data_IF_671349340033
#
_entry.id   IF_671349340033
#
_cell.length_a   1.000
_cell.length_b   1.000
_cell.length_c   1.000
_cell.angle_alpha   90.00
_cell.angle_beta   90.00
_cell.angle_gamma   90.00
#
_symmetry.space_group_name_H-M   'P 1'
#
loop_
_entity.id
_entity.type
_entity.pdbx_description
1 polymer ?
#
# COMPACT_ATOMS: atom_id res chain seq x y z
N UNK A 1 28.51 32.04 18.91
CA UNK A 1 28.09 31.77 17.62
C UNK A 1 27.57 30.14 16.68
N UNK A 2 28.90 29.94 16.51
CA UNK A 2 29.54 28.68 15.87
C UNK A 2 28.57 27.66 16.39
N UNK A 3 28.48 27.11 17.71
CA UNK A 3 27.86 26.18 18.13
C UNK A 3 26.06 26.01 18.20
N UNK A 4 25.46 27.18 18.28
CA UNK A 4 24.39 27.63 17.85
C UNK A 4 23.39 27.06 17.03
N UNK A 5 24.21 27.13 15.43
CA UNK A 5 24.45 27.24 14.07
C UNK A 5 23.91 25.89 14.50
N UNK A 6 24.83 24.64 14.79
CA UNK A 6 24.73 23.33 14.44
C UNK A 6 23.78 22.78 15.36
N UNK A 7 23.17 23.03 16.48
CA UNK A 7 21.91 22.72 16.95
C UNK A 7 20.57 23.37 16.21
N UNK A 8 20.89 25.14 15.44
CA UNK A 8 19.26 24.90 14.61
C UNK A 8 19.34 23.81 13.54
N UNK A 9 20.35 23.23 13.05
CA UNK A 9 20.70 22.35 11.84
C UNK A 9 20.36 20.90 12.16
N UNK A 10 20.45 20.46 13.34
CA UNK A 10 19.94 19.29 13.97
C UNK A 10 18.68 19.15 14.11
N UNK A 11 18.65 20.14 14.70
CA UNK A 11 16.52 20.40 14.68
C UNK A 11 15.83 20.49 13.31
N UNK A 12 16.42 21.03 12.44
CA UNK A 12 15.83 20.77 11.07
C UNK A 12 15.63 20.18 10.57
N UNK A 13 16.34 18.88 10.53
CA UNK A 13 16.73 17.65 10.15
C UNK A 13 15.61 16.32 10.17
N UNK A 14 15.38 16.95 11.54
CA UNK A 14 13.91 16.15 12.30
C UNK A 14 12.68 16.25 11.66
N UNK A 15 12.44 16.95 10.62
CA UNK A 15 11.45 17.52 9.99
C UNK A 15 11.29 16.59 8.30
N UNK A 16 12.94 16.27 8.32
CA UNK A 16 13.37 15.92 6.78
C UNK A 16 12.41 14.42 6.96
N UNK A 17 10.99 14.10 6.25
CA UNK A 17 10.60 12.92 6.03
C UNK A 17 11.62 12.50 4.44
N UNK A 18 12.54 11.75 4.82
CA UNK A 18 13.37 11.19 3.97
C UNK A 18 12.07 10.23 3.45
N UNK A 19 11.82 9.92 2.09
CA UNK A 19 11.27 9.66 1.32
C UNK A 19 10.56 8.19 1.70
N UNK A 20 9.45 7.87 0.60
CA UNK A 20 9.24 6.62 0.74
C UNK A 20 10.01 5.00 0.79
N UNK A 21 11.23 5.02 1.61
CA UNK A 21 12.36 4.04 1.38
C UNK A 21 11.93 2.77 1.85
N UNK A 22 10.64 2.76 3.21
CA UNK A 22 9.89 1.54 3.69
C UNK A 22 8.68 1.19 3.14
N UNK A 23 8.05 2.26 2.58
CA UNK A 23 6.79 1.98 1.97
C UNK A 23 6.70 0.89 1.58
N UNK A 24 6.02 -0.57 1.75
CA UNK A 24 5.53 -1.84 1.36
C UNK A 24 4.30 -1.77 0.24
N UNK A 25 4.21 -2.14 -0.40
CA UNK A 25 3.14 -2.05 -1.21
C UNK A 25 3.25 -3.91 -1.91
N UNK A 26 2.03 -4.42 -1.54
CA UNK A 26 1.78 -5.53 -2.13
C UNK A 26 0.30 -6.55 -2.45
N UNK A 27 -0.08 -7.45 -3.22
CA UNK A 27 -0.67 -7.79 -3.54
C UNK A 27 -0.69 -9.37 -3.13
N UNK A 28 -1.74 -10.03 -3.18
CA UNK A 28 -2.38 -11.28 -3.05
C UNK A 28 -3.33 -11.57 -3.71
N UNK A 29 -3.37 -12.85 -4.33
CA UNK A 29 -4.52 -14.16 -4.84
C UNK A 29 -4.87 -15.45 -4.39
N UNK A 30 -5.91 -15.81 -4.14
CA UNK A 30 -5.76 -17.03 -4.08
C UNK A 30 -5.51 -17.94 -2.41
N UNK A 31 -5.00 -16.91 -1.55
CA UNK A 31 -4.81 -17.18 -0.04
C UNK A 31 -6.23 -17.29 0.27
N UNK A 32 -6.29 -16.94 1.65
CA UNK A 32 -7.55 -17.46 2.31
C UNK A 32 -8.30 -16.19 1.90
N UNK A 33 -8.24 -15.07 1.18
CA UNK A 33 -9.20 -13.72 0.95
C UNK A 33 -7.70 -13.31 -0.23
N UNK A 34 -8.61 -12.46 -1.28
CA UNK A 34 -7.77 -11.59 -2.24
C UNK A 34 -7.42 -10.03 -2.03
N UNK A 35 -6.31 -9.39 -1.99
CA UNK A 35 -6.41 -8.20 -1.46
C UNK A 35 -5.28 -7.26 -2.00
N UNK A 36 -5.12 -6.23 -1.93
CA UNK A 36 -3.98 -5.01 -1.77
C UNK A 36 -3.54 -4.38 -1.19
N UNK A 37 -2.10 -4.38 -0.44
CA UNK A 37 -2.04 -3.41 0.59
C UNK A 37 -0.85 -2.79 0.54
N UNK A 38 -1.09 -0.95 1.18
CA UNK A 38 -0.38 -0.47 1.25
C UNK A 38 0.38 -0.12 2.68
N UNK A 39 1.19 -0.39 3.13
CA UNK A 39 2.03 -0.42 4.73
C UNK A 39 3.32 0.49 4.81
N UNK A 40 3.22 1.40 5.69
CA UNK A 40 4.36 1.76 6.16
C UNK A 40 4.39 1.96 8.24
N UNK A 41 4.93 1.10 8.78
CA UNK A 41 4.44 1.13 10.40
C UNK A 41 4.56 2.36 10.98
N UNK A 42 4.02 2.26 11.38
CA UNK A 42 3.46 4.07 12.69
C UNK A 42 3.99 5.78 11.18
N UNK A 43 3.86 5.08 9.95
CA UNK A 43 4.59 6.40 9.49
C UNK A 43 2.73 6.77 8.77
N UNK A 44 1.93 7.03 9.31
CA UNK A 44 0.54 7.41 8.33
C UNK A 44 1.23 8.34 7.54
N UNK A 45 0.15 8.40 6.11
CA UNK A 45 -0.36 9.08 5.10
C UNK A 45 -1.36 9.17 4.64
N UNK A 46 -1.79 9.85 4.23
CA UNK A 46 -2.96 9.68 3.41
C UNK A 46 -2.98 8.98 1.85
N UNK A 47 -3.37 7.77 2.03
CA UNK A 47 -2.69 6.38 1.26
C UNK A 47 -4.79 5.93 0.61
N UNK A 48 -4.12 5.10 -0.26
CA UNK A 48 -5.37 4.59 -0.94
C UNK A 48 -5.34 3.95 -1.65
N UNK A 49 -5.58 3.06 -1.80
CA UNK A 49 -5.36 1.47 -2.26
C UNK A 49 -6.85 1.08 -3.27
N UNK A 50 -6.52 0.66 -4.69
CA UNK A 50 -7.70 0.46 -5.35
C UNK A 50 -7.60 -1.15 -5.70
N UNK A 51 -8.08 -2.14 -5.39
CA UNK A 51 -8.00 -3.91 -5.50
C UNK A 51 -8.57 -4.37 -6.81
N UNK A 52 -8.47 -4.61 -7.95
CA UNK A 52 -9.32 -5.04 -8.91
C UNK A 52 -9.39 -6.47 -9.14
N UNK A 53 -10.29 -7.75 -8.54
CA UNK A 53 -10.11 -9.12 -8.46
C UNK A 53 -10.84 -9.59 -9.57
N UNK A 54 -10.47 -10.53 -10.38
CA UNK A 54 -10.75 -11.18 -11.43
C UNK A 54 -10.40 -12.83 -10.67
N UNK A 55 -11.86 -13.31 -11.37
CA UNK A 55 -11.74 -15.09 -11.07
C UNK A 55 -11.71 -15.51 -12.91
N UNK A 56 -11.11 -15.98 -13.44
CA UNK A 56 -11.23 -17.32 -14.42
C UNK A 56 -11.28 -16.00 -16.00
N UNK A 57 -10.50 -14.60 -15.38
CA UNK A 57 -10.22 -13.57 -16.44
C UNK A 57 -11.56 -12.66 -16.68
N UNK A 58 -12.41 -12.82 -15.89
CA UNK A 58 -13.97 -11.95 -15.69
C UNK A 58 -13.71 -10.97 -13.85
N UNK A 59 -13.88 -10.22 -14.52
CA UNK A 59 -13.94 -8.78 -13.01
C UNK A 59 -14.92 -9.43 -12.50
N UNK A 60 -14.78 -9.94 -10.60
CA UNK A 60 -15.58 -10.44 -9.76
C UNK A 60 -15.93 -8.84 -9.01
N UNK A 61 -14.67 -8.28 -8.59
CA UNK A 61 -14.85 -7.23 -7.21
C UNK A 61 -13.93 -6.42 -7.73
N UNK A 62 -14.22 -4.98 -7.19
CA UNK A 62 -13.45 -3.33 -6.82
C UNK A 62 -13.38 -3.56 -5.48
N UNK A 63 -12.45 -3.44 -4.97
CA UNK A 63 -12.26 -2.73 -3.65
C UNK A 63 -11.68 -1.16 -3.81
N UNK A 64 -11.88 -0.35 -2.93
CA UNK A 64 -11.52 1.32 -2.79
C UNK A 64 -11.73 1.52 -1.59
N UNK A 65 -10.23 1.94 -1.16
CA UNK A 65 -10.60 2.41 0.37
C UNK A 65 -10.55 3.94 0.68
N UNK A 66 -10.70 4.45 -0.46
CA UNK A 66 -10.36 5.92 -0.53
C UNK A 66 -9.66 6.62 -0.15
N UNK A 67 -9.11 8.20 -0.01
CA UNK A 67 -8.52 8.06 0.52
C UNK A 67 -8.34 8.38 2.20
N UNK A 68 -7.50 7.90 2.96
CA UNK A 68 -7.66 7.66 4.60
C UNK A 68 -6.06 8.04 5.16
N UNK A 69 -5.86 8.89 5.87
CA UNK A 69 -4.80 9.13 6.52
C UNK A 69 -4.25 8.06 8.06
N UNK A 70 -3.60 6.95 7.25
CA UNK A 70 -3.38 5.74 7.96
C UNK A 70 -1.97 5.29 7.65
N UNK A 71 -1.57 4.86 9.01
CA UNK A 71 -0.17 3.90 8.51
C UNK A 71 -0.34 2.30 7.51
N UNK A 72 -1.71 1.60 7.27
CA UNK A 72 -1.69 1.09 6.37
C UNK A 72 -3.14 1.07 5.64
N UNK A 73 -3.50 1.04 4.43
CA UNK A 73 -4.42 0.88 3.52
C UNK A 73 -4.52 -0.28 2.82
N UNK A 74 -5.89 -0.89 3.21
CA UNK A 74 -6.04 -2.62 2.92
C UNK A 74 -7.21 -2.21 2.36
N UNK A 75 -7.13 -2.64 0.95
CA UNK A 75 -8.79 -3.23 -0.16
C UNK A 75 -8.51 -5.03 0.15
N UNK A 76 -9.35 -5.41 0.66
CA UNK A 76 -9.60 -6.75 0.78
C UNK A 76 -10.84 -7.72 0.65
N UNK A 77 -11.10 -8.75 -0.02
CA UNK A 77 -12.30 -9.26 -0.03
C UNK A 77 -12.16 -10.74 0.21
N UNK A 78 -12.64 -11.08 1.86
CA UNK A 78 -12.64 -12.51 1.91
C UNK A 78 -13.10 -13.19 2.02
N UNK A 79 -12.93 -14.97 1.12
CA UNK A 79 -13.17 -15.72 0.89
C UNK A 79 -13.36 -16.33 -0.31
N UNK A 80 -12.87 -15.01 -1.24
CA UNK A 80 -12.21 -15.45 -2.27
C UNK A 80 -10.70 -16.27 -2.96
N UNK A 81 -10.55 -16.99 -2.06
CA UNK A 81 -9.37 -17.65 -1.87
C UNK A 81 -9.63 -19.01 -2.94
N UNK A 82 -9.41 -19.79 -3.60
CA UNK A 82 -9.35 -20.81 -4.46
C UNK A 82 -7.98 -21.39 -5.28
N UNK A 83 -8.21 -22.73 -3.94
CA UNK A 83 -6.64 -23.85 -4.26
C UNK A 83 -6.06 -24.04 -5.70
N UNK A 84 -7.26 -23.89 -6.48
CA UNK A 84 -7.45 -24.25 -7.98
C UNK A 84 -6.77 -22.87 -8.93
N UNK A 85 -6.40 -22.21 -7.98
CA UNK A 85 -5.27 -20.56 -8.57
C UNK A 85 -6.56 -19.74 -9.44
N UNK A 86 -7.44 -19.82 -9.73
CA UNK A 86 -8.39 -18.99 -10.38
C UNK A 86 -8.41 -17.20 -10.66
N UNK A 87 -7.94 -16.99 -9.31
CA UNK A 87 -7.97 -15.36 -9.02
C UNK A 87 -6.64 -14.98 -9.77
N UNK A 88 -7.19 -13.57 -9.30
CA UNK A 88 -5.86 -12.47 -10.38
C UNK A 88 -6.32 -11.17 -9.51
N UNK A 89 -5.31 -10.23 -8.99
CA UNK A 89 -5.49 -9.29 -8.15
C UNK A 89 -4.52 -8.35 -8.75
N UNK A 90 -5.22 -7.80 -8.60
CA UNK A 90 -4.09 -6.15 -9.52
C UNK A 90 -4.39 -5.04 -8.75
N UNK A 91 -3.68 -4.35 -7.81
CA UNK A 91 -3.65 -3.45 -7.08
C UNK A 91 -3.00 -1.56 -7.17
N UNK A 92 -3.87 -1.20 -7.11
CA UNK A 92 -2.95 0.53 -7.63
C UNK A 92 -3.27 1.42 -6.66
N UNK A 93 -1.45 1.77 -6.02
CA UNK A 93 -1.49 2.21 -4.97
C UNK A 93 -1.35 4.21 -4.99
N UNK A 94 -1.89 4.42 -4.12
CA UNK A 94 -2.05 6.26 -4.31
C UNK A 94 -1.47 7.30 -3.15
N UNK A 95 -0.81 7.79 -3.26
CA UNK A 95 -0.57 9.29 -2.15
C UNK A 95 -1.07 9.96 -2.58
N UNK A 96 -1.24 11.13 -1.01
CA UNK A 96 -2.56 12.09 -1.48
C UNK A 96 -0.78 13.20 -0.71
N UNK A 97 -0.08 13.75 -1.63
CA UNK A 97 0.72 14.81 -1.45
C UNK A 97 -0.16 15.96 -1.49
N UNK A 98 -0.89 16.55 -0.37
CA UNK A 98 -1.72 17.75 -0.32
C UNK A 98 -2.31 18.36 -1.34
N UNK A 99 -1.82 18.57 -2.74
CA UNK A 99 -2.28 19.30 -3.78
C UNK A 99 -2.81 18.35 -5.06
N UNK A 100 -1.83 16.78 -4.67
CA UNK A 100 -2.02 15.91 -5.73
C UNK A 100 -2.01 14.82 -5.59
N UNK A 101 -3.10 13.79 -5.95
CA UNK A 101 -3.72 12.75 -5.44
C UNK A 101 -2.44 11.64 -6.93
N UNK A 102 -1.24 11.07 -5.79
CA UNK A 102 -0.31 10.75 -7.19
C UNK A 102 -0.23 8.99 -7.36
N UNK A 103 -0.89 8.69 -8.28
CA UNK A 103 -0.06 7.02 -8.28
C UNK A 103 1.71 6.75 -7.81
N UNK A 104 1.75 6.13 -7.04
CA UNK A 104 2.98 5.79 -6.89
C UNK A 104 3.29 4.43 -7.16
N UNK A 105 2.47 3.81 -6.55
CA UNK A 105 3.03 2.22 -7.27
C UNK A 105 1.63 1.24 -7.53
N UNK A 106 1.63 0.01 -8.45
CA UNK A 106 1.29 -0.82 -8.87
C UNK A 106 1.50 -2.32 -8.72
N UNK A 107 1.09 -3.46 -7.98
CA UNK A 107 1.16 -4.86 -7.82
C UNK A 107 -0.18 -5.58 -8.36
N UNK A 108 0.29 -6.60 -8.62
CA UNK A 108 -0.11 -7.91 -9.67
C UNK A 108 -0.26 -9.46 -8.71
N UNK A 109 -1.11 -10.01 -8.48
CA UNK A 109 -0.96 -11.38 -8.19
C UNK A 109 -1.70 -12.12 -8.68
N UNK A 110 -1.09 -13.68 -8.77
CA UNK A 110 -2.08 -14.47 -9.66
C UNK A 110 -2.23 -16.17 -8.41
N UNK A 111 -1.08 -15.77 -7.63
CA UNK A 111 -1.03 -16.68 -7.01
C UNK A 111 -0.80 -16.62 -4.81
N UNK A 112 -0.59 -17.35 -4.06
CA UNK A 112 -0.64 -17.08 -2.70
C UNK A 112 0.81 -16.78 -2.31
N UNK A 113 1.48 -15.60 -2.47
CA UNK A 113 2.48 -14.98 -2.24
C UNK A 113 2.14 -14.40 -0.86
N UNK A 114 2.27 -15.41 0.78
CA UNK A 114 2.70 -15.07 1.82
C UNK A 114 3.84 -14.64 1.72
N UNK A 115 4.16 -13.36 1.64
CA UNK A 115 5.77 -12.61 2.31
C UNK A 115 5.71 -12.73 3.69
N UNK A 116 6.66 -13.45 4.28
CA UNK A 116 7.34 -13.43 5.75
C UNK A 116 7.53 -12.14 6.41
N UNK A 117 6.77 -11.79 7.55
CA UNK A 117 7.23 -10.46 7.48
C UNK A 117 5.99 -9.44 7.93
N UNK A 118 4.29 -9.83 7.60
CA UNK A 118 3.57 -9.59 7.39
C UNK A 118 2.50 -10.35 8.71
#
# INVERSE_FOLDING_TARGET
>A
MKKAVLFGMLAMSLNAYAGLDRTTVHSRANCLNNESITWWYMHPFDWRVVSYHTDQGRQSHTMDTGFEYTWRAHAIHWGEGDLTGSWRVHGYHYLSDYHRKIPFDTTYADHCNIIDGW
#
